data_IF_054183522413
#
_entry.id   IF_054183522413
#
_cell.length_a   1.000
_cell.length_b   1.000
_cell.length_c   1.000
_cell.angle_alpha   90.00
_cell.angle_beta   90.00
_cell.angle_gamma   90.00
#
_symmetry.space_group_name_H-M   'P 1'
#
loop_
_entity.id
_entity.type
_entity.pdbx_description
1 polymer ?
#
# COMPACT_ATOMS: atom_id res chain seq x y z
N UNK A 1 -44.17 -3.69 -5.76
CA UNK A 1 -43.88 -2.30 -4.81
C UNK A 1 -42.80 -2.13 -4.35
N UNK A 2 -41.02 -2.02 -4.73
CA UNK A 2 -39.95 -1.71 -4.51
C UNK A 2 -39.85 -0.46 -4.04
N UNK A 3 -40.14 -0.72 -2.57
CA UNK A 3 -39.62 0.84 -2.18
C UNK A 3 -37.96 0.74 -1.80
N UNK A 4 -37.36 1.39 -3.54
CA UNK A 4 -35.54 1.69 -3.29
C UNK A 4 -35.56 2.68 -2.60
N UNK A 5 -34.58 2.83 -2.42
CA UNK A 5 -34.09 4.34 -1.23
C UNK A 5 -33.58 5.09 -2.39
N UNK A 6 -33.78 6.46 -2.08
CA UNK A 6 -34.34 7.74 -3.22
C UNK A 6 -33.02 7.65 -3.57
N UNK A 7 -31.80 7.21 -3.06
CA UNK A 7 -30.04 7.11 -3.73
C UNK A 7 -30.41 6.01 -5.14
N UNK A 8 -31.01 5.28 -5.15
CA UNK A 8 -31.17 3.75 -5.92
C UNK A 8 -31.58 4.57 -7.50
N UNK A 9 -33.25 4.85 -6.87
CA UNK A 9 -33.91 5.70 -7.90
C UNK A 9 -33.03 6.72 -9.27
N UNK A 10 -31.88 7.40 -8.29
CA UNK A 10 -31.16 8.84 -9.17
C UNK A 10 -29.95 7.86 -9.84
N UNK A 11 -29.52 7.01 -8.99
CA UNK A 11 -28.02 6.54 -9.39
C UNK A 11 -28.70 5.70 -10.91
N UNK A 12 -29.73 4.67 -10.63
CA UNK A 12 -30.21 4.41 -12.15
C UNK A 12 -30.10 5.34 -12.86
N UNK A 13 -31.17 6.21 -12.75
CA UNK A 13 -31.29 7.37 -13.99
C UNK A 13 -30.30 8.48 -14.42
N UNK A 14 -29.42 8.72 -13.55
CA UNK A 14 -27.92 9.04 -13.46
C UNK A 14 -26.70 8.42 -14.72
N UNK A 15 -27.12 6.72 -14.46
CA UNK A 15 -26.22 6.09 -14.91
C UNK A 15 -25.93 6.31 -16.52
N UNK A 16 -25.29 5.35 -17.50
CA UNK A 16 -24.85 5.92 -18.83
C UNK A 16 -24.05 4.43 -19.17
N UNK A 17 -24.94 3.56 -20.38
CA UNK A 17 -24.12 2.81 -21.03
C UNK A 17 -22.72 3.04 -21.51
N UNK A 18 -21.75 2.56 -21.12
CA UNK A 18 -20.37 2.76 -21.52
C UNK A 18 -19.90 1.05 -22.25
N UNK A 19 -19.19 1.30 -23.53
CA UNK A 19 -18.57 0.51 -24.20
C UNK A 19 -17.21 0.61 -24.09
N UNK A 20 -16.17 -1.09 -22.98
CA UNK A 20 -14.28 -0.84 -23.35
C UNK A 20 -13.94 -0.97 -24.17
N UNK A 21 -13.06 -1.02 -24.96
CA UNK A 21 -12.16 -0.93 -26.33
C UNK A 21 -12.37 -2.45 -26.48
N UNK A 22 -12.33 -3.31 -25.48
CA UNK A 22 -12.61 -4.62 -25.90
C UNK A 22 -14.38 -4.88 -25.72
N UNK A 23 -14.91 -4.21 -25.99
CA UNK A 23 -16.70 -4.45 -26.54
C UNK A 23 -17.46 -4.97 -25.36
N UNK A 24 -16.87 -4.41 -24.43
CA UNK A 24 -17.98 -5.37 -22.82
C UNK A 24 -18.68 -4.06 -22.57
N UNK A 25 -20.17 -3.95 -22.62
CA UNK A 25 -20.90 -3.56 -21.88
C UNK A 25 -20.78 -3.54 -20.57
N UNK A 26 -20.87 -1.72 -20.37
CA UNK A 26 -21.70 -1.26 -18.80
C UNK A 26 -21.95 -0.67 -18.27
N UNK A 27 -22.79 -0.61 -16.84
CA UNK A 27 -23.05 0.85 -16.76
C UNK A 27 -21.80 1.74 -15.88
N UNK A 28 -21.86 3.06 -15.95
CA UNK A 28 -20.91 3.90 -15.50
C UNK A 28 -22.02 4.71 -15.01
N UNK A 29 -21.31 5.54 -13.73
CA UNK A 29 -21.77 6.53 -13.30
C UNK A 29 -20.41 7.71 -13.29
N UNK A 30 -20.87 9.19 -13.77
CA UNK A 30 -19.76 10.08 -13.16
C UNK A 30 -19.79 10.87 -12.32
N UNK A 31 -18.31 11.45 -11.47
CA UNK A 31 -17.97 12.15 -10.44
C UNK A 31 -19.24 13.34 -10.39
N UNK A 32 -20.20 13.47 -11.29
CA UNK A 32 -20.66 14.78 -10.74
C UNK A 32 -22.39 14.81 -10.53
N UNK A 33 -22.55 13.46 -11.15
CA UNK A 33 -23.86 12.81 -10.53
C UNK A 33 -23.54 11.98 -9.44
N UNK A 34 -22.48 11.20 -9.18
CA UNK A 34 -22.22 10.89 -7.77
C UNK A 34 -22.41 12.01 -6.42
N UNK A 35 -21.98 12.87 -7.02
CA UNK A 35 -21.97 14.43 -5.84
C UNK A 35 -23.40 14.89 -5.78
N UNK A 36 -24.04 14.84 -6.97
CA UNK A 36 -25.33 15.48 -6.86
C UNK A 36 -26.37 14.64 -6.06
N UNK A 37 -25.83 13.10 -6.44
CA UNK A 37 -26.64 12.23 -5.15
C UNK A 37 -26.39 12.17 -3.97
N UNK A 38 -24.89 12.36 -3.89
CA UNK A 38 -24.71 12.37 -2.45
C UNK A 38 -24.91 14.05 -1.40
N UNK A 39 -25.27 14.71 -1.96
CA UNK A 39 -25.79 16.23 -1.53
C UNK A 39 -27.35 15.95 -1.27
N UNK A 40 -28.01 15.70 -2.36
CA UNK A 40 -29.33 15.17 -2.46
C UNK A 40 -30.00 14.68 -1.00
N UNK A 41 -29.53 13.31 -1.14
CA UNK A 41 -29.10 12.45 0.09
C UNK A 41 -28.57 12.40 1.78
N UNK A 42 -28.00 13.25 1.28
CA UNK A 42 -27.01 13.86 2.17
C UNK A 42 -26.73 12.57 3.05
N UNK A 43 -25.78 11.61 2.15
CA UNK A 43 -24.83 10.81 2.33
C UNK A 43 -23.38 10.56 1.58
N UNK A 44 -22.91 10.43 2.37
CA UNK A 44 -21.14 10.18 2.12
C UNK A 44 -20.99 9.67 0.51
N UNK A 45 -20.32 10.48 0.00
CA UNK A 45 -19.98 9.95 -1.87
C UNK A 45 -19.29 8.46 -1.88
N UNK A 46 -18.75 8.01 -1.11
CA UNK A 46 -18.39 6.57 -0.77
C UNK A 46 -19.31 5.67 -0.48
N UNK A 47 -20.45 5.92 0.06
CA UNK A 47 -21.56 4.88 0.35
C UNK A 47 -22.48 4.86 -1.12
N UNK A 48 -22.64 6.39 -1.58
CA UNK A 48 -23.32 6.10 -3.13
C UNK A 48 -22.55 5.50 -4.03
N UNK A 49 -21.26 5.60 -3.98
CA UNK A 49 -19.94 4.84 -5.00
C UNK A 49 -20.29 3.23 -4.65
N UNK A 50 -20.09 2.82 -3.34
CA UNK A 50 -20.58 1.64 -2.95
C UNK A 50 -21.76 1.03 -3.30
N UNK A 51 -22.97 1.59 -3.22
CA UNK A 51 -24.39 1.36 -3.99
C UNK A 51 -24.11 0.98 -5.12
N UNK A 52 -23.61 2.16 -6.08
CA UNK A 52 -23.85 1.96 -7.06
C UNK A 52 -22.98 0.68 -7.97
N UNK A 53 -21.80 0.41 -7.26
CA UNK A 53 -21.64 -1.01 -7.67
C UNK A 53 -21.67 -2.45 -6.71
N UNK A 54 -22.73 -2.37 -5.79
CA UNK A 54 -23.34 -3.40 -5.43
C UNK A 54 -24.78 -3.39 -6.85
N UNK A 55 -25.07 -2.21 -7.58
CA UNK A 55 -25.78 -2.64 -8.78
C UNK A 55 -25.60 -2.77 -9.71
N UNK A 56 -24.26 -3.08 -9.73
CA UNK A 56 -23.37 -3.43 -11.27
C UNK A 56 -22.83 -1.99 -11.83
N UNK A 57 -23.37 -1.07 -11.43
CA UNK A 57 -23.13 0.08 -11.88
C UNK A 57 -21.75 1.03 -11.20
N UNK A 58 -20.49 1.21 -12.28
CA UNK A 58 -19.19 1.04 -12.02
C UNK A 58 -19.15 3.01 -11.90
N UNK A 59 -18.51 3.43 -11.21
CA UNK A 59 -18.15 5.01 -10.76
C UNK A 59 -16.96 4.82 -11.95
N UNK A 60 -17.18 6.30 -12.47
CA UNK A 60 -16.13 5.88 -13.15
C UNK A 60 -14.63 5.91 -13.73
N UNK A 61 -14.41 6.50 -12.35
CA UNK A 61 -13.12 6.82 -12.00
C UNK A 61 -12.34 5.66 -11.35
N UNK A 62 -13.07 4.62 -11.29
CA UNK A 62 -12.35 3.05 -10.98
C UNK A 62 -12.81 2.20 -12.37
N UNK A 63 -12.78 2.82 -13.48
CA UNK A 63 -13.41 2.01 -14.62
C UNK A 63 -12.10 0.70 -15.06
N UNK A 64 -11.17 1.57 -14.62
CA UNK A 64 -9.88 1.05 -15.08
C UNK A 64 -9.31 0.14 -14.16
N UNK A 65 -9.63 -0.07 -12.75
CA UNK A 65 -9.52 -1.21 -12.05
C UNK A 65 -10.35 -2.57 -12.44
N UNK A 66 -11.78 -2.66 -12.94
CA UNK A 66 -12.17 -3.32 -12.68
C UNK A 66 -12.21 -4.43 -13.77
N UNK A 67 -11.55 -4.47 -14.30
CA UNK A 67 -10.93 -5.46 -15.26
C UNK A 67 -9.76 -6.37 -14.51
N UNK A 68 -8.78 -6.04 -13.07
CA UNK A 68 -8.43 -6.48 -12.85
C UNK A 68 -8.67 -7.23 -11.28
N UNK A 69 -9.62 -6.30 -10.39
CA UNK A 69 -9.99 -6.72 -9.16
C UNK A 69 -11.38 -6.78 -9.41
N UNK A 70 -12.42 -6.87 -10.46
CA UNK A 70 -13.68 -6.60 -10.37
C UNK A 70 -14.67 -5.71 -9.51
N UNK A 71 -15.71 -5.80 -9.85
CA UNK A 71 -16.61 -4.76 -8.72
C UNK A 71 -16.65 -5.01 -7.30
N UNK A 72 -16.36 -6.49 -6.48
CA UNK A 72 -16.47 -7.03 -5.52
C UNK A 72 -15.13 -6.53 -5.27
N UNK A 73 -14.09 -6.67 -6.05
CA UNK A 73 -12.88 -6.55 -5.31
C UNK A 73 -12.88 -4.54 -5.01
N UNK A 74 -13.42 -3.82 -5.85
CA UNK A 74 -13.70 -2.30 -5.77
C UNK A 74 -14.73 -2.05 -4.31
N UNK A 75 -15.59 -2.54 -4.23
CA UNK A 75 -16.30 -3.10 -3.14
C UNK A 75 -15.50 -2.95 -1.98
N UNK A 76 -14.77 -4.02 -1.64
CA UNK A 76 -13.58 -4.12 -0.49
C UNK A 76 -12.51 -2.69 -0.47
N UNK A 77 -12.33 -2.49 -1.43
CA UNK A 77 -10.80 -1.18 -1.39
C UNK A 77 -11.53 -0.21 -0.95
N UNK A 78 -13.08 0.06 -0.85
CA UNK A 78 -14.24 1.23 -0.52
C UNK A 78 -14.62 1.07 0.93
N UNK A 79 -14.20 -0.46 0.96
CA UNK A 79 -15.17 -0.18 2.70
C UNK A 79 -13.42 -0.70 3.77
N UNK A 80 -12.31 -0.87 2.85
CA UNK A 80 -11.48 -1.15 3.75
C UNK A 80 -10.94 -0.07 4.42
N UNK A 81 -10.05 -0.26 5.60
CA UNK A 81 -8.90 0.97 6.07
C UNK A 81 -7.34 0.53 6.13
N UNK A 82 -6.86 1.24 5.81
CA UNK A 82 -5.39 1.49 5.61
C UNK A 82 -4.47 2.24 6.05
N UNK A 83 -3.54 1.80 7.01
CA UNK A 83 -2.77 2.25 7.93
C UNK A 83 -1.38 2.76 7.20
N UNK A 84 -0.99 3.82 6.84
CA UNK A 84 0.31 4.24 6.46
C UNK A 84 1.16 5.00 7.00
N UNK A 85 2.15 4.15 7.88
CA UNK A 85 3.46 4.64 9.37
C UNK A 85 4.68 5.23 8.74
N UNK A 86 4.37 6.50 8.51
CA UNK A 86 4.95 7.51 7.93
C UNK A 86 4.56 8.23 7.22
N UNK A 87 5.53 9.90 6.31
CA UNK A 87 4.87 10.10 5.15
C UNK A 87 5.90 10.82 4.84
N UNK A 88 6.99 9.90 4.42
CA UNK A 88 8.28 10.39 3.57
C UNK A 88 8.19 10.10 2.61
N UNK A 89 9.34 9.75 1.62
CA UNK A 89 9.44 9.73 0.09
C UNK A 89 8.14 7.95 -0.30
N UNK A 90 8.40 7.09 0.38
CA UNK A 90 7.33 6.04 0.32
C UNK A 90 5.90 6.43 0.74
N UNK A 91 5.75 6.80 2.12
CA UNK A 91 4.57 6.99 2.45
C UNK A 91 4.03 8.02 1.87
N UNK A 92 4.46 9.26 1.61
CA UNK A 92 3.47 9.82 0.44
C UNK A 92 2.97 9.01 -0.81
N UNK A 93 3.79 8.33 -1.61
CA UNK A 93 4.04 8.10 -2.88
C UNK A 93 2.13 7.10 -2.48
N UNK A 94 2.54 6.06 -1.58
CA UNK A 94 1.63 4.87 -0.82
C UNK A 94 0.25 5.79 -0.55
N UNK A 95 0.54 6.86 0.00
CA UNK A 95 -0.96 7.84 0.29
C UNK A 95 -1.88 8.08 -1.07
N UNK A 96 -1.36 8.19 -1.95
CA UNK A 96 -1.84 9.12 -3.55
C UNK A 96 -2.31 7.68 -3.64
N UNK A 97 -1.48 6.87 -4.11
CA UNK A 97 -1.64 5.49 -5.12
C UNK A 97 -3.12 4.76 -4.44
N UNK A 98 -3.59 4.88 -3.16
CA UNK A 98 -4.22 4.50 -2.51
C UNK A 98 -5.68 5.05 -2.45
N UNK A 99 -5.31 6.54 -2.11
CA UNK A 99 -6.20 7.09 -2.86
C UNK A 99 -6.93 6.93 -3.92
N UNK A 100 -6.11 6.71 -5.06
CA UNK A 100 -6.26 7.06 -6.39
C UNK A 100 -6.77 5.30 -6.51
N UNK A 101 -6.67 4.04 -5.86
CA UNK A 101 -7.49 3.03 -5.73
C UNK A 101 -8.77 2.76 -5.14
N UNK A 102 -9.15 4.00 -4.50
CA UNK A 102 -10.35 4.21 -3.77
C UNK A 102 -10.55 3.20 -2.34
N UNK A 103 -9.29 3.58 -1.42
CA UNK A 103 -9.78 2.56 -0.35
C UNK A 103 -10.20 3.93 0.46
N UNK A 104 -11.34 3.16 1.36
CA UNK A 104 -12.20 3.16 1.97
C UNK A 104 -12.04 4.35 3.05
N UNK A 105 -11.16 4.30 4.04
CA UNK A 105 -10.38 4.85 4.47
C UNK A 105 -8.54 5.04 5.35
N UNK A 106 -8.23 5.92 5.11
CA UNK A 106 -6.77 6.19 5.23
C UNK A 106 -6.72 6.53 6.87
N UNK A 107 -5.62 5.85 7.57
CA UNK A 107 -5.20 6.57 8.59
C UNK A 107 -3.52 6.38 8.71
N UNK A 108 -3.24 7.92 8.35
CA UNK A 108 -1.51 8.71 8.33
C UNK A 108 -1.66 8.85 9.71
N UNK A 109 0.20 8.23 9.43
CA UNK A 109 0.56 8.35 11.56
C UNK A 109 1.80 9.15 10.92
N UNK A 110 2.12 10.41 11.41
CA UNK A 110 3.73 11.19 10.97
C UNK A 110 3.60 12.18 11.84
N UNK A 111 4.83 12.75 12.98
CA UNK A 111 4.61 13.83 13.69
C UNK A 111 5.60 15.12 12.60
N UNK A 112 6.52 14.83 11.99
CA UNK A 112 6.90 15.43 11.28
C UNK A 112 6.26 16.88 9.98
N UNK A 113 6.77 18.00 9.29
CA UNK A 113 6.59 18.84 8.74
C UNK A 113 7.48 18.41 7.78
N UNK A 114 7.11 19.10 6.79
CA UNK A 114 8.34 19.43 5.86
C UNK A 114 8.83 20.10 5.54
N UNK A 115 10.93 19.72 5.37
CA UNK A 115 11.53 20.64 4.62
C UNK A 115 11.80 20.41 3.40
N UNK A 116 13.05 21.35 3.31
CA UNK A 116 13.60 21.78 2.06
C UNK A 116 14.23 20.32 1.29
N UNK A 117 15.00 19.26 1.91
CA UNK A 117 15.54 18.17 1.34
C UNK A 117 14.43 17.46 1.05
N UNK A 118 13.11 17.64 1.45
CA UNK A 118 12.06 16.76 1.62
C UNK A 118 11.45 16.84 -0.29
N UNK A 119 11.78 17.76 -0.91
CA UNK A 119 11.28 18.57 -2.39
C UNK A 119 11.66 17.66 -3.12
N UNK A 120 13.28 16.40 -2.72
CA UNK A 120 13.69 16.00 -3.85
C UNK A 120 13.06 14.15 -4.59
N UNK A 121 11.88 14.20 -3.20
CA UNK A 121 11.68 12.62 -3.31
C UNK A 121 9.92 12.14 -2.20
N UNK A 122 9.59 13.69 -2.14
CA UNK A 122 8.58 13.34 -1.00
C UNK A 122 7.22 13.68 -2.14
N UNK A 123 6.89 13.24 -3.06
CA UNK A 123 5.51 13.38 -3.59
C UNK A 123 4.76 14.36 -2.93
N UNK A 124 4.24 14.55 -2.08
CA UNK A 124 3.18 15.31 -1.43
C UNK A 124 3.77 16.57 -1.14
N UNK A 125 5.06 16.84 -0.80
CA UNK A 125 6.23 18.30 -0.38
C UNK A 125 5.79 19.04 -2.03
N UNK A 126 5.70 20.23 -1.68
CA UNK A 126 5.99 21.50 -2.21
C UNK A 126 6.48 22.52 -2.13
N UNK A 127 7.08 22.96 -2.35
CA UNK A 127 7.73 24.61 -1.68
C UNK A 127 7.09 25.46 -0.85
N UNK A 128 5.54 25.40 -1.13
CA UNK A 128 4.33 26.31 -0.66
C UNK A 128 4.21 25.50 0.83
N UNK A 129 4.25 23.97 0.84
CA UNK A 129 4.27 23.50 2.28
C UNK A 129 5.66 23.39 3.20
N UNK A 130 6.39 23.67 2.68
CA UNK A 130 7.73 24.09 4.05
C UNK A 130 7.21 24.30 5.11
N UNK A 131 7.35 23.64 6.30
CA UNK A 131 7.55 23.81 7.81
C UNK A 131 5.33 23.14 7.76
N UNK A 132 4.78 22.94 7.16
CA UNK A 132 3.66 22.71 7.28
C UNK A 132 3.46 20.66 7.80
N UNK A 133 2.75 20.59 8.47
CA UNK A 133 2.71 18.98 8.79
C UNK A 133 2.02 18.42 7.68
N UNK A 134 3.15 17.24 7.42
CA UNK A 134 2.96 16.21 6.56
C UNK A 134 1.47 15.76 6.64
N UNK A 135 1.18 15.24 7.49
CA UNK A 135 -0.09 14.51 7.53
C UNK A 135 -1.28 15.79 7.43
N UNK A 136 -1.26 16.98 8.02
CA UNK A 136 -2.34 17.62 7.23
C UNK A 136 -2.46 17.99 6.02
N UNK A 137 -1.13 18.18 5.27
CA UNK A 137 -0.74 18.28 3.82
C UNK A 137 -1.23 16.99 3.07
N UNK A 138 -1.06 15.85 3.83
CA UNK A 138 -1.70 14.78 3.04
C UNK A 138 -3.06 14.64 2.58
N UNK A 139 -3.81 14.85 4.15
CA UNK A 139 -5.56 15.56 3.95
C UNK A 139 -5.30 16.22 2.73
N UNK A 140 -5.04 16.97 3.13
CA UNK A 140 -5.69 18.04 1.90
C UNK A 140 -5.28 17.32 0.46
N UNK A 141 -3.92 16.66 0.01
CA UNK A 141 -3.89 15.85 -1.08
C UNK A 141 -4.71 14.93 -1.60
N UNK A 142 -4.97 14.31 -0.42
CA UNK A 142 -6.30 13.13 -0.76
C UNK A 142 -7.47 13.76 -1.12
N UNK A 143 -7.72 14.83 -0.56
CA UNK A 143 -9.29 15.14 -0.65
C UNK A 143 -9.15 15.76 -1.81
N UNK A 144 -8.31 16.26 -2.70
CA UNK A 144 -8.10 16.56 -3.90
C UNK A 144 -7.77 15.83 -4.88
N UNK A 145 -7.62 14.53 -5.06
CA UNK A 145 -7.60 12.86 -5.53
C UNK A 145 -8.79 12.14 -5.34
N UNK A 146 -9.33 11.85 -4.23
CA UNK A 146 -10.85 11.44 -4.27
C UNK A 146 -11.10 11.78 -3.07
N UNK A 147 -12.35 13.00 -3.01
CA UNK A 147 -13.35 12.97 -2.39
C UNK A 147 -14.49 11.68 -1.21
N UNK A 148 -14.33 10.40 -2.02
CA UNK A 148 -15.01 9.25 -1.19
C UNK A 148 -13.87 9.26 -0.23
N UNK A 149 -12.51 8.88 -0.31
CA UNK A 149 -11.48 8.58 0.83
C UNK A 149 -11.89 9.64 2.19
N UNK A 150 -12.02 8.70 3.17
CA UNK A 150 -11.97 8.80 4.39
C UNK A 150 -10.53 8.79 4.84
N UNK A 151 -9.67 10.23 5.78
CA UNK A 151 -8.86 10.49 5.77
C UNK A 151 -8.44 10.73 7.45
N UNK A 152 -7.79 9.99 8.57
CA UNK A 152 -7.88 10.18 10.01
C UNK A 152 -6.29 10.83 10.13
N UNK A 153 -5.83 11.86 9.87
CA UNK A 153 -4.59 12.36 9.92
C UNK A 153 -4.17 11.96 11.47
N UNK A 154 -2.77 11.08 11.98
CA UNK A 154 -2.51 11.00 13.65
C UNK A 154 -1.00 12.12 13.46
N UNK A 155 -0.73 13.41 14.24
CA UNK A 155 0.29 14.01 14.22
C UNK A 155 1.30 13.56 15.13
N UNK A 156 1.43 12.37 15.26
CA UNK A 156 1.90 11.67 16.69
C UNK A 156 3.29 10.80 16.37
N UNK A 157 4.07 10.88 17.39
CA UNK A 157 5.17 9.93 17.06
C UNK A 157 4.82 8.55 17.43
N UNK A 158 5.29 7.59 16.81
CA UNK A 158 4.78 6.49 17.00
C UNK A 158 5.77 5.51 17.69
N UNK A 159 5.16 5.20 18.57
CA UNK A 159 5.47 4.29 19.90
C UNK A 159 5.04 3.05 20.54
N UNK A 160 5.64 2.13 21.16
CA UNK A 160 5.10 0.72 22.05
C UNK A 160 3.72 1.42 22.61
N UNK A 161 3.56 2.13 23.20
CA UNK A 161 2.26 2.77 24.17
C UNK A 161 1.15 3.11 22.92
N UNK A 162 1.71 3.46 21.84
CA UNK A 162 0.34 4.23 21.17
C UNK A 162 0.32 3.52 19.66
N UNK A 163 1.31 3.14 19.65
CA UNK A 163 0.86 2.62 18.07
C UNK A 163 -0.78 1.36 18.14
N UNK A 164 -0.94 0.43 18.99
CA UNK A 164 -1.58 -0.76 18.86
C UNK A 164 -2.98 0.48 19.04
N UNK A 165 -3.49 1.19 19.53
CA UNK A 165 -4.50 1.54 19.29
C UNK A 165 -4.69 2.78 17.93
N UNK A 166 -3.58 3.06 16.98
CA UNK A 166 -3.70 3.35 16.60
C UNK A 166 -3.83 2.95 14.97
N UNK A 167 -3.66 2.05 15.35
CA UNK A 167 -3.75 0.87 14.32
C UNK A 167 -4.82 -0.47 14.09
N UNK A 168 -5.63 -0.57 15.48
CA UNK A 168 -6.68 -1.54 15.72
C UNK A 168 -7.60 -2.05 14.94
N UNK A 169 -8.10 -1.56 13.97
CA UNK A 169 -9.21 -0.96 12.75
C UNK A 169 -8.61 -1.44 11.34
N UNK A 170 -7.38 -1.55 11.84
CA UNK A 170 -6.47 -1.69 9.73
C UNK A 170 -6.74 -3.06 9.35
N UNK A 171 -7.48 -3.31 7.99
CA UNK A 171 -7.16 -4.40 7.65
C UNK A 171 -5.71 -4.89 6.90
N UNK A 172 -4.85 -4.08 6.97
CA UNK A 172 -3.66 -3.61 6.72
C UNK A 172 -3.18 -2.32 6.56
N UNK A 173 -1.78 -2.45 6.96
CA UNK A 173 -0.18 -1.41 7.40
C UNK A 173 0.28 -1.12 6.49
N UNK A 174 0.98 -0.15 6.49
CA UNK A 174 2.19 -0.16 5.29
C UNK A 174 3.23 0.63 5.59
N UNK A 175 4.16 0.55 5.36
CA UNK A 175 5.94 0.78 5.79
C UNK A 175 6.40 1.84 5.63
N UNK A 176 5.86 3.41 5.57
CA UNK A 176 6.32 4.33 5.47
C UNK A 176 7.83 5.00 6.04
N UNK A 177 8.56 4.28 6.97
CA UNK A 177 9.28 4.76 7.75
C UNK A 177 10.78 4.99 7.70
N UNK A 178 11.74 5.80 8.18
CA UNK A 178 12.83 5.54 7.90
C UNK A 178 14.11 5.42 9.01
N UNK A 179 13.24 4.48 9.98
CA UNK A 179 13.92 3.86 10.54
C UNK A 179 13.75 2.55 10.93
N UNK A 180 14.41 1.68 11.56
CA UNK A 180 14.37 -0.35 11.92
C UNK A 180 13.55 0.06 13.30
N UNK A 181 14.36 1.17 14.14
CA UNK A 181 13.37 0.35 15.02
C UNK A 181 12.11 0.49 15.49
N UNK A 182 11.59 1.81 14.67
CA UNK A 182 9.64 2.03 14.46
C UNK A 182 9.44 1.12 13.91
N UNK A 183 9.84 0.30 12.67
CA UNK A 183 9.59 -0.67 11.89
C UNK A 183 8.80 -1.87 12.50
N UNK A 184 10.17 -2.20 13.89
CA UNK A 184 10.22 -3.22 14.60
C UNK A 184 8.49 -2.80 15.27
N UNK A 185 8.84 -1.80 16.13
CA UNK A 185 7.65 -1.26 16.96
C UNK A 185 6.31 -1.94 16.32
N UNK A 186 6.36 -1.29 14.94
CA UNK A 186 4.70 -1.50 14.28
C UNK A 186 4.26 -2.88 13.92
N UNK A 187 5.63 -3.38 13.00
CA UNK A 187 5.32 -5.23 12.94
C UNK A 187 5.10 -5.64 14.80
N UNK A 188 5.84 -5.63 15.29
CA UNK A 188 5.29 -6.55 16.51
C UNK A 188 3.83 -6.14 16.63
N UNK A 189 3.21 -4.54 16.87
CA UNK A 189 2.43 -4.65 17.09
C UNK A 189 0.99 -5.12 16.49
N UNK A 190 1.48 -4.84 14.84
CA UNK A 190 0.66 -5.50 13.72
C UNK A 190 0.77 -7.13 13.99
N UNK A 191 0.97 -7.45 14.48
CA UNK A 191 1.51 -9.38 14.77
C UNK A 191 0.73 -9.33 16.49
N UNK A 192 0.72 -8.32 17.47
CA UNK A 192 -0.42 -8.85 18.20
C UNK A 192 -1.55 -8.55 17.69
N UNK A 193 -1.82 -7.68 17.06
CA UNK A 193 -3.19 -7.12 16.61
C UNK A 193 -3.59 -8.31 15.55
N UNK A 194 -3.08 -9.21 15.08
CA UNK A 194 -3.54 -10.03 13.66
C UNK A 194 -3.74 -9.42 12.69
N UNK A 195 -2.95 -8.05 12.31
CA UNK A 195 -2.73 -7.53 10.60
C UNK A 195 -1.77 -7.68 10.13
N UNK A 196 -2.21 -8.13 8.85
CA UNK A 196 -0.92 -7.94 7.85
C UNK A 196 -0.56 -6.29 7.54
N UNK A 197 0.62 -6.66 7.52
CA UNK A 197 1.78 -5.39 7.52
C UNK A 197 2.83 -5.72 6.34
N UNK A 198 3.17 -5.18 5.13
CA UNK A 198 3.89 -4.42 4.16
C UNK A 198 4.50 -3.41 4.43
N UNK A 199 5.83 -4.07 4.07
CA UNK A 199 7.85 -3.40 4.60
C UNK A 199 7.78 -3.34 3.10
N UNK A 200 8.30 -2.04 2.80
CA UNK A 200 9.45 -1.20 1.87
C UNK A 200 10.71 -0.98 2.72
N UNK A 201 11.84 -0.40 2.11
CA UNK A 201 12.83 0.17 2.46
C UNK A 201 13.77 0.96 1.24
N UNK A 202 14.18 1.28 1.26
CA UNK A 202 15.27 1.94 0.20
C UNK A 202 16.72 2.46 0.89
N UNK A 203 17.88 2.45 0.27
CA UNK A 203 19.20 3.30 0.13
C UNK A 203 19.51 3.65 -0.77
N UNK A 204 20.00 4.55 -1.81
CA UNK A 204 20.28 4.91 -3.08
C UNK A 204 19.64 4.03 -4.29
N UNK A 205 20.16 3.82 -4.82
CA UNK A 205 19.62 2.70 -5.97
C UNK A 205 18.99 1.18 -5.72
N UNK A 206 18.89 0.86 -4.25
CA UNK A 206 18.61 -0.30 -3.96
C UNK A 206 17.34 -0.13 -3.11
N UNK A 207 16.20 -0.96 -2.93
CA UNK A 207 14.86 -1.08 -2.34
C UNK A 207 14.71 -2.42 -1.84
N UNK A 208 13.81 -2.64 -1.03
CA UNK A 208 13.87 -3.78 -0.56
C UNK A 208 12.15 -3.80 -0.51
N UNK A 209 11.49 -4.77 0.11
CA UNK A 209 9.94 -5.12 -0.27
C UNK A 209 10.01 -6.64 1.00
N UNK A 210 8.65 -6.57 1.83
CA UNK A 210 8.22 -7.91 2.17
C UNK A 210 6.66 -8.03 2.40
N UNK A 211 5.87 -8.59 2.67
CA UNK A 211 4.47 -8.80 3.05
C UNK A 211 4.65 -9.66 4.38
N UNK A 212 4.16 -9.45 5.36
CA UNK A 212 4.60 -10.41 6.73
C UNK A 212 3.28 -10.08 7.16
N UNK A 213 2.55 -11.73 7.39
CA UNK A 213 1.48 -12.18 7.43
C UNK A 213 1.64 -12.25 9.25
N UNK A 214 0.09 -12.00 10.06
CA UNK A 214 0.27 -12.81 11.23
C UNK A 214 0.81 -14.43 11.29
N UNK A 215 1.69 -14.03 12.77
CA UNK A 215 2.58 -15.68 12.73
C UNK A 215 3.70 -15.35 11.84
N UNK A 216 3.93 -14.90 10.83
CA UNK A 216 5.61 -14.80 10.27
C UNK A 216 6.29 -14.22 11.45
N UNK A 217 7.62 -15.31 10.97
CA UNK A 217 8.60 -14.54 11.82
C UNK A 217 9.08 -12.81 11.13
N UNK A 218 8.99 -12.72 10.21
CA UNK A 218 8.68 -11.03 9.85
C UNK A 218 10.60 -10.39 10.11
N UNK A 219 10.52 -9.51 10.37
CA UNK A 219 12.07 -8.92 10.71
C UNK A 219 12.97 -10.06 11.57
N UNK A 220 12.28 -10.37 12.59
CA UNK A 220 13.05 -11.61 13.17
C UNK A 220 14.02 -11.99 11.93
N UNK A 221 13.37 -13.00 10.99
CA UNK A 221 13.94 -13.74 9.95
C UNK A 221 15.35 -12.75 8.98
N UNK A 222 14.59 -11.28 9.22
CA UNK A 222 16.08 -10.61 8.60
C UNK A 222 17.09 -10.40 9.34
N UNK A 223 16.95 -10.02 10.91
CA UNK A 223 17.82 -9.87 12.21
C UNK A 223 19.19 -11.35 12.31
N UNK A 224 18.21 -12.33 12.19
CA UNK A 224 19.11 -13.51 11.99
C UNK A 224 19.90 -13.42 10.99
N UNK A 225 20.15 -13.22 9.82
CA UNK A 225 20.60 -12.99 8.56
C UNK A 225 21.75 -11.44 8.53
N UNK A 226 21.59 -10.44 8.84
CA UNK A 226 22.31 -9.49 9.11
C UNK A 226 23.00 -9.47 10.51
N UNK A 227 22.70 -10.07 11.55
CA UNK A 227 23.79 -10.20 12.83
C UNK A 227 23.37 -8.72 13.42
N UNK A 228 23.25 -7.75 13.02
CA UNK A 228 23.06 -6.31 13.54
C UNK A 228 21.61 -5.72 13.86
N UNK A 229 21.32 -5.63 15.77
CA UNK A 229 19.99 -4.90 15.67
C UNK A 229 20.07 -3.31 15.61
N UNK A 230 21.04 -3.05 15.69
CA UNK A 230 21.67 -0.95 15.66
C UNK A 230 22.52 -1.06 14.30
N UNK A 231 21.88 0.02 13.66
CA UNK A 231 22.53 1.43 12.50
C UNK A 231 21.52 2.37 12.41
N UNK A 232 22.64 3.72 11.77
CA UNK A 232 21.97 4.24 10.57
C UNK A 232 21.77 3.50 9.50
N UNK A 233 20.52 3.68 8.71
CA UNK A 233 20.64 2.87 7.84
C UNK A 233 21.53 3.48 6.55
N UNK A 234 21.95 2.91 5.72
CA UNK A 234 23.31 3.24 4.65
C UNK A 234 22.48 4.01 3.67
N UNK A 235 21.35 4.29 4.03
CA UNK A 235 20.40 5.63 2.99
C UNK A 235 21.06 7.28 3.76
N UNK A 236 21.73 7.33 5.07
CA UNK A 236 22.15 8.30 5.25
C UNK A 236 23.39 8.44 4.67
N UNK A 237 24.08 7.71 4.01
CA UNK A 237 25.44 7.82 3.20
C UNK A 237 24.95 8.05 1.84
N UNK A 238 24.06 7.02 1.00
CA UNK A 238 24.00 6.97 0.12
C UNK A 238 22.70 8.09 -0.11
N UNK A 239 22.20 8.54 0.18
CA UNK A 239 20.81 9.43 -0.31
C UNK A 239 19.91 8.33 -0.44
N UNK A 240 18.91 9.12 -0.54
CA UNK A 240 16.93 8.59 -1.42
C UNK A 240 16.78 9.23 -2.86
N UNK A 241 17.58 8.89 -3.81
CA UNK A 241 16.98 9.25 -5.06
C UNK A 241 15.44 8.95 -5.28
N UNK A 242 14.83 10.25 -6.07
CA UNK A 242 13.54 10.04 -6.25
C UNK A 242 12.29 9.21 -6.62
N UNK A 243 13.33 8.44 -7.41
CA UNK A 243 12.69 7.22 -8.42
C UNK A 243 12.63 5.83 -7.51
N UNK A 244 13.55 5.99 -6.96
CA UNK A 244 13.42 4.53 -5.73
C UNK A 244 12.62 4.55 -4.77
N UNK A 245 12.19 5.18 -3.57
CA UNK A 245 11.00 4.92 -2.88
C UNK A 245 9.51 4.63 -4.15
N UNK A 246 9.53 6.12 -5.52
CA UNK A 246 8.21 5.80 -6.05
C UNK A 246 8.27 4.71 -6.47
N UNK A 247 8.95 3.80 -6.98
CA UNK A 247 9.03 1.92 -7.49
C UNK A 247 8.77 1.14 -5.80
N UNK A 248 8.96 1.18 -4.86
CA UNK A 248 9.01 0.55 -3.80
C UNK A 248 7.98 0.64 -3.47
N UNK A 249 7.12 1.99 -2.82
CA UNK A 249 6.03 2.30 -2.74
C UNK A 249 4.84 1.68 -3.44
N UNK A 250 5.36 1.45 -5.08
CA UNK A 250 4.21 1.31 -5.65
C UNK A 250 3.53 -0.16 -5.41
N UNK A 251 4.72 -0.83 -5.35
CA UNK A 251 4.90 -2.21 -5.27
C UNK A 251 4.13 -2.43 -3.69
N UNK A 252 4.64 -1.87 -2.41
CA UNK A 252 3.71 -2.05 -1.48
C UNK A 252 2.15 -1.72 -1.87
N UNK A 253 1.37 -1.15 -2.38
CA UNK A 253 0.69 -0.35 -2.47
C UNK A 253 0.02 -1.81 -3.49
N UNK A 254 0.62 -2.63 -4.52
CA UNK A 254 0.09 -3.60 -4.96
C UNK A 254 0.04 -4.68 -3.87
N UNK A 255 0.46 -4.92 -3.17
CA UNK A 255 0.62 -5.71 -1.71
C UNK A 255 -0.83 -5.63 -1.13
N UNK A 256 -0.77 -4.41 -0.64
CA UNK A 256 -1.94 -4.25 0.32
C UNK A 256 -3.87 -4.25 -0.71
N UNK A 257 -3.31 -4.33 -2.12
CA UNK A 257 -4.75 -3.93 -2.59
C UNK A 257 -5.02 -6.19 -3.22
N UNK A 258 -4.14 -6.40 -2.96
CA UNK A 258 -3.63 -7.79 -2.86
C UNK A 258 -4.15 -8.79 -1.33
N UNK A 259 -3.56 -8.14 -0.60
CA UNK A 259 -4.44 -8.69 0.94
C UNK A 259 -5.96 -8.44 1.06
N UNK A 260 -6.36 -7.23 0.47
CA UNK A 260 -7.61 -6.79 0.47
C UNK A 260 -8.59 -6.98 -0.26
N UNK A 261 -8.57 -7.53 -1.83
CA UNK A 261 -9.13 -8.13 -2.66
C UNK A 261 -9.12 -9.42 -2.47
N UNK A 262 -8.45 -10.53 -2.36
CA UNK A 262 -7.84 -11.45 -2.64
C UNK A 262 -7.19 -12.02 -3.62
N UNK A 263 -7.10 -10.99 -4.76
CA UNK A 263 -6.55 -11.41 -6.01
C UNK A 263 -5.12 -11.60 -6.17
N UNK A 264 -4.61 -13.06 -6.63
CA UNK A 264 -3.11 -12.90 -6.97
C UNK A 264 -2.27 -13.76 -5.44
N UNK A 265 -0.84 -13.79 -5.64
CA UNK A 265 0.27 -14.26 -4.41
C UNK A 265 0.53 -12.76 -3.74
N UNK A 266 1.15 -13.09 -2.65
CA UNK A 266 1.93 -12.24 -1.53
C UNK A 266 3.51 -12.59 -2.03
N UNK A 267 4.05 -11.83 -1.65
CA UNK A 267 5.56 -11.64 -1.21
C UNK A 267 5.57 -11.65 0.08
N UNK A 268 4.95 -13.35 0.87
CA UNK A 268 5.10 -13.77 1.79
C UNK A 268 6.27 -14.20 2.15
N UNK A 269 7.30 -14.95 3.33
CA UNK A 269 8.30 -15.23 3.63
C UNK A 269 9.60 -15.43 2.39
N UNK A 270 9.46 -14.28 1.74
CA UNK A 270 10.54 -13.85 1.27
C UNK A 270 10.76 -12.11 0.81
N UNK A 271 11.77 -11.78 1.12
CA UNK A 271 12.53 -10.73 0.86
C UNK A 271 12.45 -10.27 -0.73
N UNK A 272 12.00 -9.38 -1.28
CA UNK A 272 12.63 -9.09 -2.64
C UNK A 272 13.32 -8.00 -2.37
N UNK A 273 15.04 -7.88 -2.71
CA UNK A 273 16.15 -7.18 -3.09
C UNK A 273 16.15 -6.39 -4.56
N UNK A 274 15.81 -5.37 -4.35
CA UNK A 274 15.93 -4.70 -5.95
C UNK A 274 17.35 -3.18 -6.08
N UNK A 275 17.83 -4.00 -7.27
CA UNK A 275 18.99 -2.80 -7.44
C UNK A 275 19.37 -2.49 -8.80
N UNK A 276 18.98 -1.46 -8.55
CA UNK A 276 18.63 -0.34 -9.83
C UNK A 276 19.85 0.19 -10.40
N UNK A 277 21.34 -0.49 -9.71
CA UNK A 277 22.34 -0.12 -10.32
C UNK A 277 23.14 -1.00 -11.62
N UNK A 278 22.38 -2.04 -10.76
CA UNK A 278 23.05 -3.47 -11.75
C UNK A 278 21.77 -3.93 -12.46
N UNK A 279 20.46 -3.58 -12.36
CA UNK A 279 19.34 -4.10 -12.82
C UNK A 279 18.56 -5.12 -12.25
N UNK A 280 19.03 -5.66 -11.18
CA UNK A 280 18.85 -7.20 -10.67
C UNK A 280 17.28 -7.12 -10.24
N UNK A 281 16.88 -8.21 -10.21
CA UNK A 281 15.80 -8.29 -8.61
C UNK A 281 15.83 -9.35 -7.82
N UNK A 282 16.47 -9.65 -6.68
CA UNK A 282 16.70 -11.20 -5.84
C UNK A 282 15.31 -11.60 -5.26
N UNK A 283 15.18 -12.65 -5.21
CA UNK A 283 14.10 -13.08 -4.39
C UNK A 283 15.17 -13.95 -3.50
N UNK A 284 15.24 -13.49 -2.01
CA UNK A 284 15.53 -14.43 -0.60
C UNK A 284 14.84 -14.97 0.16
N UNK A 285 14.78 -15.81 0.03
CA UNK A 285 14.00 -16.88 0.70
C UNK A 285 14.30 -16.79 2.68
N UNK A 286 13.22 -16.20 3.56
CA UNK A 286 13.12 -16.16 4.52
C UNK A 286 13.07 -17.96 5.45
N UNK A 287 12.10 -18.32 5.17
CA UNK A 287 11.89 -20.47 5.19
C UNK A 287 13.07 -20.55 5.59
N UNK A 288 13.32 -21.26 7.09
CA UNK A 288 13.83 -22.17 7.60
C UNK A 288 12.95 -23.17 8.29
N UNK A 289 11.86 -23.91 7.06
CA UNK A 289 11.51 -24.94 7.51
C UNK A 289 11.96 -26.25 7.51
N UNK A 290 12.29 -27.02 8.58
CA UNK A 290 13.01 -28.07 8.37
C UNK A 290 11.82 -28.84 7.58
N UNK A 291 11.82 -29.85 6.70
CA UNK A 291 11.41 -30.56 5.95
C UNK A 291 10.18 -31.03 6.38
N UNK A 292 9.36 -31.10 5.30
CA UNK A 292 8.37 -31.91 4.91
C UNK A 292 7.71 -31.42 3.72
N UNK A 293 7.54 -31.76 2.28
CA UNK A 293 7.60 -31.58 0.93
C UNK A 293 6.04 -32.04 0.92
N UNK A 294 4.91 -31.62 0.72
CA UNK A 294 4.21 -31.74 -0.29
C UNK A 294 3.29 -30.86 -1.66
N UNK A 295 3.50 -31.21 -2.58
CA UNK A 295 3.61 -30.29 -3.68
C UNK A 295 2.45 -30.08 -4.25
N UNK A 296 2.45 -28.48 -4.13
CA UNK A 296 0.97 -28.28 -4.59
C UNK A 296 1.43 -27.89 -6.37
N UNK A 297 0.07 -28.40 -7.26
CA UNK A 297 0.41 -28.38 -8.44
C UNK A 297 -0.20 -27.18 -9.00
N UNK A 298 0.88 -26.27 -9.33
CA UNK A 298 0.64 -25.31 -10.23
C UNK A 298 1.29 -25.72 -11.81
N UNK A 299 0.73 -25.93 -13.01
CA UNK A 299 1.48 -26.00 -14.24
C UNK A 299 2.93 -24.82 -13.86
N UNK A 300 3.92 -25.40 -14.49
CA UNK A 300 5.62 -24.50 -14.77
C UNK A 300 5.45 -24.55 -16.44
N UNK A 301 5.89 -23.83 -16.43
CA UNK A 301 6.76 -23.68 -17.83
C UNK A 301 8.12 -23.22 -17.91
N UNK A 302 9.30 -24.22 -18.11
CA UNK A 302 10.65 -23.58 -17.62
C UNK A 302 10.94 -22.88 -19.62
N UNK A 303 12.21 -22.16 -19.51
CA UNK A 303 13.95 -22.89 -18.81
C UNK A 303 14.45 -22.24 -18.18
N UNK A 304 15.82 -22.72 -18.17
CA UNK A 304 17.37 -22.67 -17.68
C UNK A 304 18.08 -21.38 -17.84
N UNK A 305 18.88 -20.84 -17.30
CA UNK A 305 20.29 -20.39 -17.87
C UNK A 305 21.20 -20.74 -16.03
N UNK A 306 22.11 -21.21 -16.22
CA UNK A 306 23.41 -21.25 -15.27
C UNK A 306 24.40 -20.10 -15.84
N UNK A 307 24.63 -19.72 -14.31
CA UNK A 307 26.10 -19.19 -14.18
C UNK A 307 26.67 -18.53 -12.72
N UNK A 308 27.44 -19.83 -12.68
CA UNK A 308 28.62 -19.58 -11.49
C UNK A 308 28.46 -18.45 -10.45
N UNK A 309 28.53 -19.53 -8.91
CA UNK A 309 27.98 -19.08 -8.07
C UNK A 309 29.37 -18.41 -7.35
N UNK A 310 28.74 -17.12 -6.55
CA UNK A 310 29.73 -16.87 -5.23
C UNK A 310 28.89 -16.97 -4.07
N UNK A 311 29.03 -17.90 -3.15
CA UNK A 311 28.24 -18.46 -2.24
C UNK A 311 26.80 -17.59 -1.77
N UNK A 312 25.99 -18.46 -1.97
CA UNK A 312 24.14 -17.29 -1.57
C UNK A 312 24.39 -16.90 -0.37
N UNK A 313 24.98 -17.80 1.14
CA UNK A 313 25.01 -16.92 2.15
C UNK A 313 25.44 -15.27 2.36
N UNK A 314 26.57 -15.13 1.69
CA UNK A 314 27.47 -13.69 1.59
C UNK A 314 26.80 -12.68 0.71
N UNK A 315 25.82 -12.91 -0.15
CA UNK A 315 25.43 -11.85 -1.03
C UNK A 315 24.13 -11.49 -0.19
N UNK A 316 23.27 -13.03 0.58
CA UNK A 316 22.21 -12.77 1.62
C UNK A 316 22.45 -11.72 2.77
N UNK A 317 23.77 -12.08 3.13
CA UNK A 317 24.03 -11.24 4.10
C UNK A 317 24.15 -9.40 4.06
N UNK A 318 25.12 -9.61 2.73
CA UNK A 318 25.14 -8.24 2.24
C UNK A 318 24.27 -7.23 2.15
N UNK A 319 23.06 -8.04 1.49
CA UNK A 319 21.96 -7.53 1.25
C UNK A 319 20.71 -7.02 2.26
N UNK A 320 21.09 -7.80 3.17
CA UNK A 320 20.25 -8.15 4.67
C UNK A 320 21.14 -6.86 5.45
N UNK A 321 22.11 -6.45 5.42
CA UNK A 321 22.81 -5.51 6.03
C UNK A 321 22.18 -3.88 5.53
N UNK A 322 21.60 -3.63 4.06
CA UNK A 322 21.09 -2.25 3.48
C UNK A 322 19.59 -2.35 4.95
N UNK A 323 19.58 -2.96 5.68
CA UNK A 323 17.76 -2.93 6.25
C UNK A 323 17.85 -2.19 7.51
#
# INVERSE_FOLDING_TARGET
>A
MTTGRPADQLIQQLSKAWVSPGKQKRLVIDLQSVRYIASKTKTASREIEITCLEHGIVPARYLRNIGTIGIEGQIKLLRSTVVVCGVGGLGGTITELLARQGIGHLVIIDKGRFVENNLNRQIIATEEDLGKSKVKTAVDRVKKINSAVVVTPINKTINSQTITRFIRNAGVVLDGLDNFMTRRIVANACNKLKIPFVHGAIAGFCGQMMTILPGDKGFKAICDISGTESGCGVETLTGNPAATPAIIAAWEVQEAIKIITGVGDLIRDRLIFLDFLDNTVDQISLSHRVDQITPFQGKKVSPNFDSKEEGPKKKAKLKATLI
#
